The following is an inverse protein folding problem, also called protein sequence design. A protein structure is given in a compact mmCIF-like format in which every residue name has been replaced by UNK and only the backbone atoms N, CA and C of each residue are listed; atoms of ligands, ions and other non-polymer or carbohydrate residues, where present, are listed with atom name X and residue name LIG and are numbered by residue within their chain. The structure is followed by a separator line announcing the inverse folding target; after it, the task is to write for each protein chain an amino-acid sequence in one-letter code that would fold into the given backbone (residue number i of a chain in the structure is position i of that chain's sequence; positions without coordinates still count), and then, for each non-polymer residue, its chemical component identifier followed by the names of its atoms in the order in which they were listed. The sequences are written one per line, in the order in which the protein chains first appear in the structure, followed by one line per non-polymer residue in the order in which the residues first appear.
data_IF_229638697820
#
_entry.id   IF_229638697820
#
_cell.length_a   1.000
_cell.length_b   1.000
_cell.length_c   1.000
_cell.angle_alpha   90.00
_cell.angle_beta   90.00
_cell.angle_gamma   90.00
#
_symmetry.space_group_name_H-M   'P 1'
#
loop_
_entity.id
_entity.type
_entity.pdbx_description
1 polymer ?
#
# COMPACT_ATOMS: atom_id res chain seq x y z
N UNK A 1 5.45 -24.87 -36.82
CA UNK A 1 4.84 -24.57 -35.67
C UNK A 1 4.93 -23.19 -34.72
N UNK A 2 5.26 -22.38 -34.93
CA UNK A 2 6.00 -21.25 -34.66
C UNK A 2 4.73 -20.02 -34.39
N UNK A 3 3.83 -20.29 -35.68
CA UNK A 3 2.74 -18.74 -35.62
C UNK A 3 1.72 -19.40 -35.04
N UNK A 4 1.20 -21.01 -35.16
CA UNK A 4 0.11 -21.16 -34.07
C UNK A 4 -0.17 -20.90 -32.68
N UNK A 5 0.82 -20.34 -32.14
CA UNK A 5 0.82 -19.64 -30.43
C UNK A 5 0.25 -18.19 -30.90
N UNK A 6 1.49 -17.67 -31.89
CA UNK A 6 0.78 -16.16 -31.95
C UNK A 6 -0.78 -16.07 -32.39
N UNK A 7 -1.36 -16.82 -33.35
CA UNK A 7 -3.00 -16.95 -33.89
C UNK A 7 -3.80 -17.05 -32.76
N UNK A 8 -3.60 -18.34 -31.98
CA UNK A 8 -4.27 -18.44 -30.83
C UNK A 8 -4.48 -17.35 -30.14
N UNK A 9 -3.23 -16.33 -29.27
CA UNK A 9 -3.04 -15.33 -28.64
C UNK A 9 -4.50 -14.16 -29.30
N UNK A 10 -3.87 -13.95 -30.53
CA UNK A 10 -4.51 -12.88 -31.22
C UNK A 10 -5.81 -13.16 -31.44
N UNK A 11 -6.59 -14.43 -31.42
CA UNK A 11 -7.95 -14.59 -31.64
C UNK A 11 -8.49 -14.23 -29.99
N UNK A 12 -7.76 -15.05 -29.50
CA UNK A 12 -8.15 -15.51 -27.94
C UNK A 12 -7.92 -13.31 -27.35
N UNK A 13 -7.26 -12.65 -27.98
CA UNK A 13 -7.09 -11.17 -27.65
C UNK A 13 -8.44 -10.04 -28.37
N UNK A 14 -8.79 -10.93 -29.12
CA UNK A 14 -9.69 -10.42 -30.12
C UNK A 14 -11.13 -10.61 -29.49
N UNK A 15 -11.46 -11.79 -28.99
CA UNK A 15 -12.68 -12.23 -28.45
C UNK A 15 -12.82 -11.79 -27.38
N UNK A 16 -11.67 -11.60 -25.90
CA UNK A 16 -11.62 -10.86 -25.07
C UNK A 16 -12.14 -9.01 -25.00
N UNK A 17 -11.60 -8.25 -26.06
CA UNK A 17 -11.96 -7.43 -26.86
C UNK A 17 -13.42 -7.05 -26.56
N UNK A 18 -14.32 -8.09 -27.96
CA UNK A 18 -15.58 -7.87 -27.93
C UNK A 18 -16.37 -8.04 -26.94
N UNK A 19 -15.71 -8.96 -26.36
CA UNK A 19 -16.95 -9.56 -24.73
C UNK A 19 -16.85 -7.98 -23.84
N UNK A 20 -15.52 -7.54 -23.59
CA UNK A 20 -15.61 -6.56 -22.63
C UNK A 20 -15.72 -4.91 -23.19
N UNK A 21 -16.44 -5.01 -24.43
CA UNK A 21 -17.18 -3.90 -24.97
C UNK A 21 -18.21 -3.87 -25.22
N UNK A 22 -18.68 -4.70 -24.66
CA UNK A 22 -20.53 -4.95 -24.62
C UNK A 22 -20.30 -4.58 -22.41
N UNK A 23 -21.11 -3.76 -22.64
CA UNK A 23 -21.77 -3.35 -21.01
C UNK A 23 -22.62 -4.67 -20.29
N UNK A 24 -21.49 -5.38 -19.37
CA UNK A 24 -22.07 -6.66 -19.32
C UNK A 24 -22.73 -6.35 -17.79
N UNK A 25 -22.74 -5.03 -17.58
CA UNK A 25 -23.70 -4.74 -16.48
C UNK A 25 -23.30 -3.52 -15.48
N UNK A 26 -23.62 -3.01 -14.51
CA UNK A 26 -22.94 -2.02 -13.74
C UNK A 26 -21.73 -2.28 -13.21
N UNK A 27 -20.95 -1.76 -13.25
CA UNK A 27 -19.47 -1.45 -12.73
C UNK A 27 -19.91 -2.05 -11.20
N UNK A 28 -19.33 -3.07 -10.68
CA UNK A 28 -18.93 -3.29 -9.23
C UNK A 28 -17.97 -2.36 -8.42
N UNK A 29 -18.59 -1.74 -7.47
CA UNK A 29 -17.68 -0.74 -6.64
C UNK A 29 -16.32 -1.10 -6.59
N UNK A 30 -15.24 -0.87 -7.13
CA UNK A 30 -14.14 -0.98 -6.91
C UNK A 30 -13.03 0.23 -5.32
N UNK A 31 -14.04 1.37 -5.87
CA UNK A 31 -13.62 2.13 -4.44
C UNK A 31 -12.94 1.61 -2.74
N UNK A 32 -13.76 0.41 -2.80
CA UNK A 32 -13.77 -0.44 -1.13
C UNK A 32 -12.38 -1.04 -1.13
N UNK A 33 -11.89 -1.57 -3.04
CA UNK A 33 -10.84 -2.50 -2.73
C UNK A 33 -9.73 -1.11 -2.96
N UNK A 34 -9.50 0.09 -2.96
CA UNK A 34 -8.59 1.26 -2.87
C UNK A 34 -8.78 1.77 -1.62
N UNK A 35 -9.72 1.50 -0.94
CA UNK A 35 -9.54 2.20 0.51
C UNK A 35 -7.65 1.49 1.41
N UNK A 36 -7.08 2.53 1.71
CA UNK A 36 -6.04 2.60 2.16
C UNK A 36 -6.00 1.95 3.66
N UNK A 37 -7.08 1.32 4.66
CA UNK A 37 -7.19 1.08 6.04
C UNK A 37 -8.85 1.01 6.42
N UNK A 38 -9.57 -0.27 6.84
CA UNK A 38 -8.22 -1.25 7.17
C UNK A 38 -9.29 -2.61 5.69
N UNK A 39 -9.89 -2.23 5.44
CA UNK A 39 -10.39 -2.77 4.38
C UNK A 39 -9.70 -2.71 2.59
N UNK A 40 -9.58 -3.52 1.81
CA UNK A 40 -9.22 -3.55 0.49
C UNK A 40 -7.43 -4.19 0.41
N UNK A 41 -6.91 -3.58 -0.85
CA UNK A 41 -5.69 -4.42 -1.12
C UNK A 41 -4.59 -4.55 -0.59
N UNK A 42 -4.69 -2.62 0.46
CA UNK A 42 -3.35 -2.63 1.04
C UNK A 42 -3.35 -3.51 2.68
N UNK A 43 -4.41 -4.49 3.07
CA UNK A 43 -4.64 -5.32 3.85
C UNK A 43 -3.41 -5.97 4.12
N UNK A 44 -3.01 -6.67 3.41
CA UNK A 44 -1.25 -7.35 2.95
C UNK A 44 -0.35 -7.11 3.73
N UNK A 45 -0.12 -5.37 3.89
CA UNK A 45 0.88 -4.68 4.66
C UNK A 45 0.48 -4.40 6.20
N UNK A 46 -0.25 -5.08 6.67
CA UNK A 46 -0.50 -5.32 7.88
C UNK A 46 0.57 -5.45 8.75
N UNK A 47 1.16 -6.40 8.19
CA UNK A 47 2.25 -7.14 9.52
C UNK A 47 4.03 -5.95 9.13
N UNK A 48 3.84 -5.49 7.79
CA UNK A 48 5.17 -4.34 8.10
C UNK A 48 4.74 -3.34 9.13
N UNK A 49 5.24 -3.88 10.36
CA UNK A 49 5.30 -2.93 11.87
C UNK A 49 6.77 -2.33 12.01
N UNK A 50 6.60 -1.24 12.58
CA UNK A 50 8.01 -0.79 12.51
C UNK A 50 8.80 -1.43 13.81
N UNK A 51 9.66 -1.25 13.97
CA UNK A 51 10.74 -1.81 15.08
C UNK A 51 10.29 -1.87 16.21
N UNK A 52 9.60 -2.66 17.26
CA UNK A 52 8.76 -2.66 18.14
C UNK A 52 8.96 -1.65 19.11
N UNK A 53 8.19 -1.86 20.28
CA UNK A 53 8.35 -0.50 21.34
C UNK A 53 9.59 -0.66 21.86
N UNK A 54 10.44 0.21 22.55
CA UNK A 54 11.82 0.00 23.07
C UNK A 54 12.64 1.25 23.12
N UNK A 55 13.49 1.76 23.91
CA UNK A 55 13.74 2.84 24.32
C UNK A 55 15.46 2.39 22.83
N UNK A 56 15.72 3.61 21.94
CA UNK A 56 17.18 3.72 21.41
C UNK A 56 17.81 4.96 21.95
N UNK A 57 19.30 4.85 22.37
CA UNK A 57 20.34 5.92 22.53
C UNK A 57 20.52 5.97 21.17
N UNK A 58 19.96 7.55 20.95
CA UNK A 58 20.81 8.37 19.73
C UNK A 58 21.94 9.33 20.25
N UNK A 59 23.15 9.10 19.63
CA UNK A 59 24.54 10.00 19.80
C UNK A 59 23.41 11.43 18.72
N UNK A 60 23.07 12.25 19.69
CA UNK A 60 23.21 13.96 18.35
C UNK A 60 21.65 14.16 19.31
N UNK A 61 20.95 13.29 19.80
CA UNK A 61 19.64 13.92 20.80
C UNK A 61 20.04 14.84 21.75
N UNK A 62 19.40 15.76 21.89
CA UNK A 62 19.78 17.01 23.35
C UNK A 62 18.58 16.45 24.48
N UNK A 63 17.63 15.50 24.32
CA UNK A 63 16.12 15.70 25.66
C UNK A 63 15.66 14.25 24.51
N UNK A 64 14.94 13.41 25.53
CA UNK A 64 14.36 12.16 25.17
C UNK A 64 12.86 12.24 23.95
N UNK A 65 12.50 12.00 23.21
CA UNK A 65 11.75 12.10 22.19
C UNK A 65 11.22 10.72 22.10
N UNK A 66 9.78 11.05 22.03
CA UNK A 66 8.75 9.55 22.09
C UNK A 66 8.08 9.40 21.06
N UNK A 67 8.26 8.38 20.34
CA UNK A 67 7.63 8.29 18.84
C UNK A 67 6.76 6.78 19.09
N UNK A 68 5.63 7.57 18.83
CA UNK A 68 4.46 6.88 18.80
C UNK A 68 3.11 6.20 17.64
N UNK A 69 3.12 5.02 17.33
CA UNK A 69 2.37 4.93 16.09
C UNK A 69 0.65 4.58 15.94
N UNK A 70 0.17 5.15 14.90
CA UNK A 70 -1.29 5.21 14.84
C UNK A 70 -1.81 3.82 14.41
N UNK A 71 -3.23 3.13 14.58
CA UNK A 71 -3.39 2.42 14.15
C UNK A 71 -3.16 1.79 12.63
N UNK A 72 -2.76 2.78 11.80
CA UNK A 72 -2.19 2.68 10.42
C UNK A 72 -0.79 2.92 10.51
N UNK A 73 -0.30 2.68 11.43
CA UNK A 73 1.31 3.29 11.22
C UNK A 73 1.88 4.31 11.41
N UNK A 74 1.10 5.36 11.30
CA UNK A 74 1.89 6.33 10.54
C UNK A 74 2.89 6.91 12.15
N UNK A 75 4.02 7.21 11.93
CA UNK A 75 4.61 8.04 13.39
C UNK A 75 4.05 9.06 13.63
N UNK A 76 3.97 9.63 15.02
CA UNK A 76 3.89 10.91 15.71
C UNK A 76 4.97 11.25 16.53
N UNK A 77 5.81 12.15 16.43
CA UNK A 77 7.03 12.58 16.97
C UNK A 77 7.18 13.55 17.81
N UNK A 78 7.21 13.08 19.45
CA UNK A 78 7.52 14.52 20.27
C UNK A 78 8.35 14.72 20.99
N UNK A 79 9.09 15.69 20.72
CA UNK A 79 10.29 16.35 20.76
C UNK A 79 10.28 17.48 22.13
N UNK A 80 11.19 18.13 22.55
CA UNK A 80 11.27 19.43 23.26
C UNK A 80 12.10 20.40 23.07
N UNK A 81 12.12 20.32 21.80
CA UNK A 81 12.67 21.65 21.23
C UNK A 81 12.67 20.97 19.74
N UNK A 82 12.97 22.14 18.73
CA UNK A 82 13.22 21.84 17.20
C UNK A 82 14.39 21.02 17.06
N UNK A 83 15.53 21.01 17.63
CA UNK A 83 16.54 19.96 16.97
C UNK A 83 16.09 18.37 17.02
N UNK A 84 15.82 19.02 18.00
CA UNK A 84 15.69 16.71 18.12
C UNK A 84 14.17 16.70 17.68
N UNK A 85 13.34 17.75 17.04
CA UNK A 85 12.44 17.04 15.82
C UNK A 85 12.77 16.66 14.68
N UNK A 86 13.91 17.34 14.33
CA UNK A 86 14.40 17.14 12.29
C UNK A 86 15.32 16.07 12.29
N UNK A 87 16.33 15.97 13.75
CA UNK A 87 17.39 15.16 14.05
C UNK A 87 17.08 13.59 13.98
#
# INVERSE_FOLDING_TARGET
MRYWRGGVLTALGIILTVILSIPLGPVPAILPLLNPAPQGIWSGAKGAVPQGAGTLNLSGLIAPVRVSYSTGGVPHIFAQNNHDLFF
#
